data_IF_426727175731
#
_entry.id   IF_426727175731
#
_cell.length_a   1.000
_cell.length_b   1.000
_cell.length_c   1.000
_cell.angle_alpha   90.00
_cell.angle_beta   90.00
_cell.angle_gamma   90.00
#
_symmetry.space_group_name_H-M   'P 1'
#
loop_
_entity.id
_entity.type
_entity.pdbx_description
1 polymer ?
#
# COMPACT_ATOMS: atom_id res chain seq x y z
N UNK A 1 -10.31 -47.29 -4.43
CA UNK A 1 -8.74 -47.05 -4.42
C UNK A 1 -8.05 -45.84 -4.61
N UNK A 2 -8.52 -45.49 -5.41
CA UNK A 2 -7.32 -44.40 -6.19
C UNK A 2 -8.24 -43.19 -5.79
N UNK A 3 -8.90 -42.38 -5.08
CA UNK A 3 -9.13 -41.35 -4.90
C UNK A 3 -8.96 -40.63 -3.50
N UNK A 4 -8.72 -41.46 -2.18
CA UNK A 4 -8.06 -40.88 -1.42
C UNK A 4 -6.72 -40.14 -1.12
N UNK A 5 -5.73 -41.25 -2.14
CA UNK A 5 -4.43 -40.59 -2.47
C UNK A 5 -4.28 -39.43 -2.71
N UNK A 6 -5.27 -38.83 -3.44
CA UNK A 6 -5.15 -37.62 -4.06
C UNK A 6 -5.11 -36.34 -2.89
N UNK A 7 -6.59 -36.67 -3.09
CA UNK A 7 -7.07 -35.59 -1.16
C UNK A 7 -6.10 -35.68 -0.46
N UNK A 8 -5.24 -36.79 0.49
CA UNK A 8 -4.22 -36.32 0.86
C UNK A 8 -2.90 -36.13 0.33
N UNK A 9 -2.51 -36.04 -0.63
CA UNK A 9 -1.86 -35.49 -1.27
C UNK A 9 -1.82 -34.26 -1.49
N UNK A 10 -3.11 -33.63 -1.98
CA UNK A 10 -2.99 -32.23 -2.15
C UNK A 10 -3.85 -31.59 -0.78
N UNK A 11 -3.71 -32.06 0.35
CA UNK A 11 -4.07 -31.62 2.08
C UNK A 11 -2.83 -31.32 2.46
N UNK A 12 -1.88 -32.61 1.87
CA UNK A 12 -0.61 -32.01 2.92
C UNK A 12 0.64 -30.88 1.87
N UNK A 13 0.40 -30.84 0.82
CA UNK A 13 1.11 -29.88 -0.25
C UNK A 13 0.11 -28.26 0.04
N UNK A 14 -0.86 -28.46 0.50
CA UNK A 14 -1.95 -27.06 0.94
C UNK A 14 -1.27 -26.84 2.73
N UNK A 15 -0.81 -28.03 3.07
CA UNK A 15 -0.32 -27.56 4.86
C UNK A 15 0.83 -26.85 4.55
N UNK A 16 2.08 -27.45 3.62
CA UNK A 16 3.07 -27.47 3.85
C UNK A 16 3.27 -25.91 3.02
N UNK A 17 2.66 -25.64 2.37
CA UNK A 17 2.46 -24.49 1.63
C UNK A 17 2.20 -22.56 2.50
N UNK A 18 1.07 -23.74 3.45
CA UNK A 18 0.92 -22.14 4.35
C UNK A 18 1.48 -22.00 5.42
N UNK A 19 1.86 -23.72 6.31
CA UNK A 19 3.17 -23.48 7.23
C UNK A 19 4.31 -22.51 6.40
N UNK A 20 4.67 -22.35 5.98
CA UNK A 20 5.85 -21.71 4.69
C UNK A 20 5.53 -19.91 5.25
N UNK A 21 4.36 -19.61 4.35
CA UNK A 21 4.25 -18.54 4.36
C UNK A 21 4.08 -17.99 5.88
N UNK A 22 3.51 -18.75 6.39
CA UNK A 22 3.37 -18.05 8.55
C UNK A 22 4.84 -18.14 8.90
N UNK A 23 5.86 -19.03 8.49
CA UNK A 23 7.08 -19.09 8.69
C UNK A 23 8.18 -17.78 8.15
N UNK A 24 7.33 -17.47 7.08
CA UNK A 24 8.69 -16.30 6.33
C UNK A 24 7.83 -15.17 6.96
N UNK A 25 6.15 -15.06 7.21
CA UNK A 25 5.95 -13.93 7.70
C UNK A 25 6.45 -13.28 9.63
N UNK A 26 6.95 -14.49 10.14
CA UNK A 26 7.11 -14.33 11.48
C UNK A 26 9.14 -14.18 11.36
N UNK A 27 9.08 -14.51 10.80
CA UNK A 27 10.96 -14.25 10.27
C UNK A 27 10.78 -12.53 10.18
N UNK A 28 9.87 -12.04 9.03
CA UNK A 28 10.08 -10.73 8.40
C UNK A 28 9.76 -9.89 10.16
N UNK A 29 8.96 -10.15 10.46
CA UNK A 29 8.43 -9.43 11.41
C UNK A 29 9.65 -9.53 12.59
N UNK A 30 10.21 -10.06 13.11
CA UNK A 30 11.57 -10.45 13.87
C UNK A 30 12.49 -9.63 13.36
N UNK A 31 12.96 -9.48 11.38
CA UNK A 31 14.02 -8.73 11.59
C UNK A 31 13.61 -7.56 11.32
N UNK A 32 11.86 -7.04 11.03
CA UNK A 32 11.76 -5.65 11.02
C UNK A 32 12.11 -4.96 12.38
N UNK A 33 11.77 -6.18 13.83
CA UNK A 33 11.94 -5.70 15.10
C UNK A 33 13.54 -5.17 15.44
N UNK A 34 14.21 -6.24 14.77
CA UNK A 34 15.72 -6.04 14.94
C UNK A 34 16.23 -4.92 14.73
N UNK A 35 16.05 -4.67 13.26
CA UNK A 35 16.55 -3.36 12.67
C UNK A 35 16.00 -1.79 13.57
N UNK A 36 14.42 -1.67 13.70
CA UNK A 36 13.82 -1.26 15.06
C UNK A 36 14.46 -0.84 15.84
N UNK A 37 15.21 -1.75 16.68
CA UNK A 37 15.83 -1.64 18.17
C UNK A 37 17.28 -1.45 17.38
N UNK A 38 17.95 -1.76 16.57
CA UNK A 38 19.49 -1.29 15.90
C UNK A 38 19.07 0.11 15.81
N UNK A 39 18.02 0.83 14.76
CA UNK A 39 17.83 2.16 14.17
C UNK A 39 17.65 2.95 15.63
N UNK A 40 17.10 2.31 16.48
CA UNK A 40 16.57 3.61 17.98
C UNK A 40 17.95 3.76 18.92
N UNK A 41 18.67 2.23 18.77
CA UNK A 41 19.77 2.47 19.42
C UNK A 41 21.14 2.97 19.00
N UNK A 42 21.63 2.69 18.03
CA UNK A 42 23.02 3.01 17.04
C UNK A 42 23.07 3.81 16.65
N UNK A 43 21.73 4.28 15.62
CA UNK A 43 21.70 4.76 14.76
C UNK A 43 21.35 6.70 14.95
N UNK A 44 20.48 6.63 15.76
CA UNK A 44 19.58 7.71 16.93
C UNK A 44 20.20 9.07 16.41
N UNK A 45 21.84 9.04 16.42
CA UNK A 45 22.83 10.27 16.78
C UNK A 45 23.83 10.36 15.16
N UNK A 46 23.79 9.15 14.48
CA UNK A 46 24.58 9.34 13.33
C UNK A 46 23.73 9.53 11.74
N UNK A 47 22.60 9.08 12.01
CA UNK A 47 22.30 8.88 10.67
C UNK A 47 20.60 9.49 10.47
N UNK A 48 20.04 10.53 10.04
CA UNK A 48 19.13 11.02 9.52
C UNK A 48 17.77 10.61 8.80
N UNK A 49 17.93 9.91 9.21
CA UNK A 49 17.17 8.58 7.78
C UNK A 49 15.62 8.62 8.57
N UNK A 50 14.65 7.84 7.99
CA UNK A 50 13.44 7.54 8.52
C UNK A 50 13.59 6.42 8.25
N UNK A 51 12.65 5.70 9.51
CA UNK A 51 13.05 4.09 10.03
C UNK A 51 12.25 3.18 8.36
N UNK A 52 11.63 3.98 8.08
CA UNK A 52 10.86 3.53 6.60
C UNK A 52 11.70 3.11 5.76
N UNK A 53 12.31 4.42 5.72
CA UNK A 53 13.65 4.13 4.25
C UNK A 53 14.48 2.86 4.51
N UNK A 54 14.98 3.34 5.96
CA UNK A 54 16.47 1.91 6.24
C UNK A 54 15.50 0.49 6.28
N UNK A 55 14.37 0.83 6.56
CA UNK A 55 13.55 -1.21 6.19
C UNK A 55 13.84 -1.17 4.63
N UNK A 56 13.32 -0.45 4.31
CA UNK A 56 13.22 -0.60 2.77
C UNK A 56 14.82 -0.65 1.68
N UNK A 57 15.23 -0.21 2.06
CA UNK A 57 16.50 -0.67 1.96
C UNK A 57 17.56 -1.87 2.09
N UNK A 58 17.32 -2.11 3.29
CA UNK A 58 17.69 -3.50 4.23
C UNK A 58 16.88 -4.95 3.59
N UNK A 59 15.66 -4.66 3.57
CA UNK A 59 14.85 -5.44 2.74
C UNK A 59 14.92 -5.80 1.31
N UNK A 60 14.97 -4.62 0.30
CA UNK A 60 15.45 -4.80 -0.82
C UNK A 60 17.12 -5.53 -0.92
N UNK A 61 18.07 -5.00 -0.01
CA UNK A 61 18.94 -5.62 -0.07
C UNK A 61 19.11 -7.26 -0.25
N UNK A 62 18.71 -7.38 0.94
CA UNK A 62 18.54 -9.12 1.54
C UNK A 62 17.97 -10.02 0.51
N UNK A 63 16.59 -9.18 -0.90
CA UNK A 63 15.75 -9.96 -1.73
C UNK A 63 17.07 -9.78 -2.12
N UNK A 64 17.44 -9.04 -2.75
CA UNK A 64 18.50 -9.14 -4.34
C UNK A 64 19.79 -10.21 -3.67
N UNK A 65 19.53 -10.52 -2.82
CA UNK A 65 21.17 -11.61 -2.01
C UNK A 65 20.42 -12.72 -2.10
N UNK A 66 19.29 -12.77 -1.75
CA UNK A 66 18.48 -14.20 -2.34
C UNK A 66 18.63 -14.56 -3.23
N UNK A 67 17.86 -13.73 -4.05
CA UNK A 67 17.87 -14.36 -6.24
C UNK A 67 18.92 -14.43 -6.52
N UNK A 68 19.98 -14.01 -5.93
CA UNK A 68 21.40 -14.78 -6.41
C UNK A 68 22.40 -15.90 -6.06
N UNK A 69 21.40 -16.25 -4.76
CA UNK A 69 22.16 -17.69 -4.36
C UNK A 69 21.39 -18.29 -5.33
N UNK A 70 22.02 -19.68 -6.25
CA UNK A 70 21.42 -20.42 -6.74
C UNK A 70 21.58 -21.81 -6.21
N UNK A 71 20.76 -22.66 -6.16
CA UNK A 71 20.37 -23.88 -5.36
C UNK A 71 20.20 -23.72 -3.53
N UNK A 72 19.98 -22.47 -3.28
CA UNK A 72 18.88 -22.95 -2.06
C UNK A 72 17.37 -23.67 -1.87
N UNK A 73 17.55 -24.59 -1.87
CA UNK A 73 16.27 -25.64 -1.77
C UNK A 73 15.58 -25.07 -0.06
N UNK A 74 15.63 -23.79 0.24
CA UNK A 74 15.09 -22.90 1.41
C UNK A 74 13.84 -22.92 1.56
N UNK A 75 13.47 -23.35 2.00
CA UNK A 75 11.84 -23.55 1.93
C UNK A 75 11.66 -22.51 2.86
N UNK A 76 11.90 -21.73 3.08
CA UNK A 76 12.58 -20.04 4.30
C UNK A 76 12.03 -19.04 2.95
N UNK A 77 12.35 -18.95 1.75
CA UNK A 77 11.87 -18.25 1.05
C UNK A 77 10.95 -18.49 -0.36
N UNK A 78 10.25 -19.80 -0.35
CA UNK A 78 9.04 -20.20 -0.78
C UNK A 78 7.94 -19.90 -0.69
N UNK A 79 8.12 -18.93 0.65
CA UNK A 79 6.82 -18.30 1.45
C UNK A 79 6.39 -16.64 0.91
N UNK A 80 7.74 -16.30 0.26
CA UNK A 80 8.18 -14.79 -0.48
C UNK A 80 7.28 -15.13 -1.23
N UNK A 81 7.61 -16.35 -2.14
CA UNK A 81 6.88 -16.81 -4.05
C UNK A 81 5.39 -16.18 -3.45
N UNK A 82 5.25 -17.04 -2.47
CA UNK A 82 3.45 -17.15 -2.30
C UNK A 82 2.53 -16.25 -2.16
N UNK A 83 3.61 -15.15 -1.18
CA UNK A 83 3.04 -14.08 -0.96
C UNK A 83 3.12 -12.88 -2.02
N UNK A 84 4.08 -12.79 -3.25
CA UNK A 84 4.25 -12.19 -4.54
C UNK A 84 3.13 -12.58 -5.14
N UNK A 85 2.04 -13.91 -5.37
CA UNK A 85 1.11 -13.83 -5.88
C UNK A 85 -0.31 -13.68 -5.23
N UNK A 86 -0.09 -12.88 -3.80
CA UNK A 86 -1.61 -12.36 -3.74
C UNK A 86 -1.90 -11.11 -3.98
N UNK A 87 -3.23 -10.63 -4.52
CA UNK A 87 -3.44 -9.73 -4.83
C UNK A 87 -3.23 -8.80 -4.07
N UNK A 88 -2.40 -7.70 -5.15
CA UNK A 88 -2.48 -6.85 -4.49
C UNK A 88 -3.18 -6.04 -3.85
N UNK A 89 -4.80 -5.58 -3.77
CA UNK A 89 -5.58 -4.82 -3.84
C UNK A 89 -6.34 -5.38 -2.53
N UNK A 90 -5.85 -6.56 -2.36
CA UNK A 90 -6.54 -7.65 -1.09
C UNK A 90 -5.97 -7.16 0.05
N UNK A 91 -4.38 -6.93 -0.24
CA UNK A 91 -3.29 -5.68 1.03
C UNK A 91 -4.24 -4.63 1.09
N UNK A 92 -4.57 -3.85 -0.17
CA UNK A 92 -5.60 -2.59 0.20
C UNK A 92 -6.49 -2.13 1.24
N UNK A 93 -7.27 -3.62 0.64
CA UNK A 93 -8.67 -4.12 1.09
C UNK A 93 -9.05 -4.20 3.06
N UNK A 94 -7.49 -5.07 3.27
CA UNK A 94 -7.61 -5.15 4.72
C UNK A 94 -6.80 -4.13 5.56
N UNK A 95 -5.87 -3.09 4.75
CA UNK A 95 -5.11 -2.45 5.48
C UNK A 95 -5.33 -0.88 5.45
N UNK A 96 -6.51 -0.67 4.21
CA UNK A 96 -6.90 0.73 4.21
C UNK A 96 -7.93 1.13 5.62
N UNK A 97 -9.13 0.16 5.55
CA UNK A 97 -10.14 0.20 6.46
C UNK A 97 -9.54 0.73 8.04
N UNK A 98 -8.26 -0.26 8.46
CA UNK A 98 -7.74 -1.19 9.95
C UNK A 98 -6.68 0.70 9.97
N UNK A 99 -6.25 1.08 9.13
CA UNK A 99 -5.25 2.32 9.00
C UNK A 99 -6.40 3.93 9.20
N UNK A 100 -7.66 4.17 8.50
CA UNK A 100 -8.49 4.71 8.58
C UNK A 100 -8.94 4.82 9.75
N UNK A 101 -9.70 3.46 10.63
CA UNK A 101 -9.94 3.60 12.26
C UNK A 101 -8.72 4.03 12.94
N UNK A 102 -7.80 3.80 12.88
CA UNK A 102 -6.37 3.97 13.72
C UNK A 102 -6.45 5.42 13.43
N UNK A 103 -6.27 5.96 12.28
CA UNK A 103 -6.03 7.23 12.65
C UNK A 103 -7.25 8.13 13.09
N UNK A 104 -8.54 8.05 13.05
CA UNK A 104 -9.88 8.47 13.42
C UNK A 104 -9.92 7.84 14.91
N UNK A 105 -9.41 7.25 15.05
CA UNK A 105 -9.47 6.59 16.81
C UNK A 105 -8.49 7.73 17.94
N UNK A 106 -7.32 7.79 16.51
CA UNK A 106 -6.17 8.72 17.94
C UNK A 106 -6.49 10.04 17.09
N UNK A 107 -7.24 10.48 16.64
CA UNK A 107 -7.43 11.69 15.93
C UNK A 107 -7.85 12.75 16.71
N UNK A 108 -7.89 14.32 17.15
CA UNK A 108 -8.51 15.19 17.55
C UNK A 108 -9.52 15.72 16.82
N UNK A 109 -10.78 15.07 17.06
CA UNK A 109 -11.88 15.31 15.82
C UNK A 109 -12.39 17.09 15.79
N UNK A 110 -12.04 17.76 16.52
CA UNK A 110 -11.90 19.38 16.36
C UNK A 110 -11.57 19.86 15.72
N UNK A 111 -9.45 19.11 15.87
CA UNK A 111 -8.11 19.55 14.76
C UNK A 111 -8.83 19.53 13.42
N UNK A 112 -9.42 18.15 13.11
CA UNK A 112 -9.60 17.46 11.61
C UNK A 112 -10.89 17.93 11.27
N UNK A 113 -12.01 18.59 11.68
CA UNK A 113 -13.12 19.30 11.24
C UNK A 113 -12.66 20.90 10.88
N UNK A 114 -11.66 21.43 11.85
CA UNK A 114 -11.60 22.67 11.18
C UNK A 114 -10.39 22.52 9.97
N UNK A 115 -9.93 21.29 9.80
CA UNK A 115 -9.16 21.49 8.29
C UNK A 115 -9.44 20.56 7.53
N UNK A 116 -10.84 19.89 7.47
CA UNK A 116 -11.38 19.19 6.72
C UNK A 116 -11.88 19.69 5.37
N UNK A 117 -11.78 20.90 4.73
CA UNK A 117 -11.89 21.52 3.63
C UNK A 117 -10.67 21.70 2.91
N UNK A 118 -9.46 21.73 3.54
CA UNK A 118 -8.17 21.77 3.28
C UNK A 118 -7.70 20.13 2.14
N UNK A 119 -8.22 18.96 3.63
CA UNK A 119 -8.04 17.78 3.30
C UNK A 119 -8.86 17.54 1.83
N UNK A 120 -10.60 17.72 1.78
CA UNK A 120 -11.19 17.52 0.55
C UNK A 120 -10.40 17.87 -0.66
N UNK A 121 -10.10 19.33 -0.52
CA UNK A 121 -9.33 20.11 -1.44
C UNK A 121 -8.16 19.44 -2.19
N UNK A 122 -7.01 18.95 -0.88
CA UNK A 122 -6.20 17.90 -1.61
C UNK A 122 -6.44 16.82 -2.18
N UNK A 123 -7.11 16.17 -1.45
CA UNK A 123 -7.66 15.07 -1.80
C UNK A 123 -7.98 14.51 -3.16
N UNK A 124 -9.17 15.94 -3.45
CA UNK A 124 -9.48 16.18 -5.09
C UNK A 124 -9.18 16.93 -5.80
N UNK A 125 -9.47 18.15 -6.19
CA UNK A 125 -9.13 18.49 -7.17
C UNK A 125 -7.22 19.04 -6.99
N UNK A 126 -6.77 18.75 -5.99
CA UNK A 126 -5.05 18.84 -5.61
C UNK A 126 -4.77 17.50 -6.42
N UNK A 127 -5.23 16.20 -6.19
CA UNK A 127 -4.15 15.37 -6.13
C UNK A 127 -5.24 15.07 -8.22
N UNK A 128 -5.92 15.31 -8.19
CA UNK A 128 -6.20 15.22 -9.91
C UNK A 128 -5.53 15.73 -11.13
N UNK A 129 -5.04 17.51 -10.43
CA UNK A 129 -3.93 18.18 -10.82
C UNK A 129 -2.81 17.94 -10.47
N UNK A 130 -1.99 17.03 -9.64
CA UNK A 130 -1.07 16.34 -9.48
C UNK A 130 -0.93 15.14 -9.95
N UNK A 131 -2.03 14.28 -10.59
CA UNK A 131 -1.99 13.37 -11.34
C UNK A 131 -1.82 13.73 -12.79
N UNK A 132 -2.53 14.73 -13.47
CA UNK A 132 -2.25 14.97 -14.65
C UNK A 132 -1.19 15.48 -15.14
N UNK A 133 -0.04 16.37 -14.04
CA UNK A 133 0.49 16.88 -14.35
C UNK A 133 2.06 15.82 -14.31
N UNK A 134 2.11 14.82 -13.33
CA UNK A 134 3.03 14.03 -13.41
C UNK A 134 2.57 12.41 -14.77
N UNK A 135 1.47 12.40 -15.44
CA UNK A 135 1.17 12.26 -16.88
C UNK A 135 2.03 12.88 -17.75
N UNK A 136 1.66 14.06 -17.81
CA UNK A 136 2.70 14.84 -18.42
C UNK A 136 4.11 14.38 -18.33
N UNK A 137 4.43 14.79 -17.47
CA UNK A 137 5.69 14.63 -18.03
C UNK A 137 6.33 13.25 -17.63
N UNK A 138 5.58 12.27 -17.57
CA UNK A 138 5.76 10.86 -17.88
C UNK A 138 5.61 10.62 -19.55
N UNK A 139 4.73 10.96 -20.11
CA UNK A 139 4.70 10.95 -21.87
C UNK A 139 5.77 11.86 -22.78
N UNK A 140 6.50 12.50 -22.10
CA UNK A 140 6.81 13.76 -22.84
C UNK A 140 8.61 13.26 -22.04
N UNK A 141 8.99 12.99 -20.84
CA UNK A 141 10.26 11.81 -20.44
C UNK A 141 10.72 10.78 -20.75
N UNK A 142 9.48 9.83 -20.86
CA UNK A 142 9.85 8.77 -21.04
C UNK A 142 9.69 8.33 -22.68
N UNK A 143 10.70 7.54 -22.94
CA UNK A 143 10.68 7.14 -24.51
C UNK A 143 9.94 5.85 -25.07
N UNK A 144 8.57 5.96 -24.64
CA UNK A 144 8.05 4.64 -24.40
C UNK A 144 6.60 5.14 -25.34
N UNK A 145 6.22 6.02 -26.10
CA UNK A 145 5.17 6.99 -26.65
C UNK A 145 4.03 6.25 -25.89
N UNK A 146 4.27 6.44 -24.65
CA UNK A 146 2.67 6.53 -23.60
C UNK A 146 1.41 6.77 -24.07
N UNK A 147 0.06 6.42 -24.04
CA UNK A 147 -1.12 6.88 -24.28
C UNK A 147 -1.31 7.49 -23.34
N UNK A 148 -2.46 8.56 -23.90
CA UNK A 148 -2.89 9.52 -22.27
C UNK A 148 -3.33 9.35 -21.12
N UNK A 149 -4.00 7.97 -21.43
CA UNK A 149 -4.34 7.05 -20.66
C UNK A 149 -3.69 6.41 -19.79
N UNK A 150 -2.58 5.76 -20.25
CA UNK A 150 -1.72 5.24 -19.44
C UNK A 150 -0.57 6.04 -19.10
N UNK A 151 -0.28 7.56 -19.07
CA UNK A 151 -0.25 8.36 -18.11
C UNK A 151 -0.87 8.85 -17.48
N UNK A 152 -2.32 9.30 -17.85
CA UNK A 152 -3.07 9.32 -16.25
C UNK A 152 -3.10 7.86 -15.42
N UNK A 153 -3.06 6.68 -16.22
CA UNK A 153 -2.67 5.44 -14.87
C UNK A 153 -1.56 5.61 -14.15
N UNK A 154 -0.55 5.87 -15.08
CA UNK A 154 1.00 6.39 -13.94
C UNK A 154 0.79 7.46 -12.93
N UNK A 155 0.17 8.61 -13.47
CA UNK A 155 0.61 9.53 -12.45
C UNK A 155 -0.74 9.68 -11.42
N UNK A 156 -1.63 8.69 -11.50
CA UNK A 156 -2.87 8.50 -10.25
C UNK A 156 -2.07 6.99 -9.77
N UNK A 157 -1.04 6.68 -9.81
CA UNK A 157 -0.17 5.32 -8.28
C UNK A 157 0.79 6.62 -8.03
N UNK A 158 1.68 7.33 -8.35
CA UNK A 158 2.65 8.74 -8.19
C UNK A 158 1.78 9.97 -7.62
N UNK A 159 0.58 9.97 -7.60
CA UNK A 159 0.79 11.32 -6.91
C UNK A 159 -0.25 10.83 -5.99
N UNK A 160 -0.40 9.63 -5.18
CA UNK A 160 -0.38 9.35 -3.14
C UNK A 160 0.93 10.13 -2.47
N UNK A 161 0.66 10.85 -1.53
CA UNK A 161 1.47 11.09 -0.39
C UNK A 161 2.04 10.40 0.62
N UNK A 162 2.80 9.61 0.56
CA UNK A 162 3.35 9.08 1.97
C UNK A 162 3.34 10.20 3.16
N UNK A 163 2.90 9.90 4.00
CA UNK A 163 3.21 11.12 5.18
C UNK A 163 4.46 10.55 6.70
N UNK A 164 4.25 9.16 6.17
CA UNK A 164 5.41 8.63 7.69
C UNK A 164 6.53 9.24 7.33
N UNK A 165 7.03 9.33 6.23
CA UNK A 165 8.48 10.59 6.19
C UNK A 165 8.44 11.60 6.89
N UNK A 166 7.13 12.10 6.47
CA UNK A 166 6.90 13.93 7.02
C UNK A 166 6.75 13.68 8.34
N UNK A 167 5.84 12.87 9.20
CA UNK A 167 4.96 12.65 10.21
C UNK A 167 6.34 12.59 11.22
N UNK A 168 7.44 11.72 10.73
CA UNK A 168 8.93 11.06 11.29
C UNK A 168 9.52 12.48 11.72
N UNK A 169 9.99 13.15 10.69
CA UNK A 169 10.17 14.76 10.60
C UNK A 169 9.90 15.77 11.63
N UNK A 170 8.67 15.80 11.34
CA UNK A 170 7.72 16.86 12.22
C UNK A 170 7.79 15.93 13.48
N UNK A 171 7.88 14.97 13.92
CA UNK A 171 7.62 14.43 15.79
C UNK A 171 9.14 14.92 16.05
N UNK A 172 10.61 14.82 15.32
CA UNK A 172 11.72 15.26 15.66
C UNK A 172 12.06 16.82 15.56
N UNK A 173 10.94 17.49 14.89
CA UNK A 173 10.73 18.68 14.97
C UNK A 173 10.12 19.40 16.24
N UNK A 174 9.63 18.53 17.15
CA UNK A 174 8.32 19.07 18.34
C UNK A 174 7.56 19.47 17.85
N UNK A 175 6.82 19.36 16.61
CA UNK A 175 5.78 19.66 16.54
C UNK A 175 4.42 18.87 17.18
N UNK A 176 2.89 18.96 17.49
CA UNK A 176 2.37 18.47 18.35
C UNK A 176 1.82 17.50 17.65
N UNK A 177 1.16 16.53 18.90
CA UNK A 177 0.65 15.02 18.42
C UNK A 177 -0.35 15.44 17.18
N UNK A 178 -1.23 16.21 17.77
CA UNK A 178 -2.40 16.90 16.80
C UNK A 178 -1.92 16.89 15.53
N UNK A 179 -1.11 18.42 15.49
CA UNK A 179 -0.19 18.26 13.86
C UNK A 179 -0.50 16.77 13.34
N UNK A 180 0.52 15.94 13.99
CA UNK A 180 0.86 14.57 13.08
C UNK A 180 -0.04 14.10 12.70
N UNK A 181 -0.90 13.83 13.41
CA UNK A 181 -2.38 12.89 13.40
C UNK A 181 -3.14 13.31 12.36
N UNK A 182 -3.13 14.95 12.30
CA UNK A 182 -4.08 15.60 10.99
C UNK A 182 -3.49 15.09 10.21
N UNK A 183 -1.71 15.64 9.49
CA UNK A 183 -1.22 14.87 8.51
C UNK A 183 -1.70 13.86 8.03
N UNK A 184 -1.33 12.80 9.37
CA UNK A 184 -1.78 11.53 8.79
C UNK A 184 -3.15 11.29 8.29
N UNK A 185 -4.05 11.73 8.83
CA UNK A 185 -5.64 11.81 8.30
C UNK A 185 -5.36 11.67 7.44
N UNK A 186 -5.15 13.57 6.67
CA UNK A 186 -5.05 14.07 5.59
C UNK A 186 -4.52 13.06 4.40
N UNK A 187 -3.33 12.86 4.81
CA UNK A 187 -2.49 11.87 3.73
C UNK A 187 -3.90 10.37 3.15
N UNK A 188 -4.13 10.18 4.77
CA UNK A 188 -4.88 8.62 4.22
C UNK A 188 -6.50 8.90 3.35
N UNK A 189 -6.92 10.02 3.66
CA UNK A 189 -7.69 10.51 2.63
C UNK A 189 -7.28 10.69 0.97
N UNK A 190 -6.14 11.16 0.45
CA UNK A 190 -5.12 11.17 -0.46
C UNK A 190 -4.98 9.97 -0.68
N UNK A 191 -4.43 8.96 0.17
CA UNK A 191 -4.24 7.45 -0.60
C UNK A 191 -5.54 6.90 -0.79
N UNK A 192 -6.69 6.92 -0.14
CA UNK A 192 -7.76 6.26 -0.77
C UNK A 192 -8.64 7.07 -1.91
N UNK A 193 -8.46 8.19 -2.32
CA UNK A 193 -8.98 8.89 -3.48
C UNK A 193 -7.92 8.65 -4.54
N UNK A 194 -6.66 8.22 -4.44
CA UNK A 194 -5.65 8.18 -5.73
C UNK A 194 -5.77 6.46 -5.95
N UNK A 195 -6.19 5.64 -4.72
CA UNK A 195 -6.60 4.44 -5.08
C UNK A 195 -8.14 4.65 -6.34
N UNK A 196 -8.88 5.48 -5.45
CA UNK A 196 -10.04 5.46 -6.02
C UNK A 196 -10.12 5.68 -8.13
N UNK A 197 -9.38 6.87 -7.81
CA UNK A 197 -8.66 7.28 -9.69
C UNK A 197 -7.67 6.41 -10.31
N UNK A 198 -6.92 5.88 -9.45
CA UNK A 198 -5.99 4.76 -10.31
C UNK A 198 -7.17 3.36 -10.73
N UNK A 199 -8.39 2.87 -10.03
CA UNK A 199 -9.26 1.91 -9.76
C UNK A 199 -9.78 2.64 -11.72
N UNK A 200 -10.44 3.68 -11.44
CA UNK A 200 -10.68 4.39 -12.77
C UNK A 200 -10.15 4.11 -14.19
N UNK A 201 -8.90 4.21 -13.82
CA UNK A 201 -8.34 4.24 -15.32
C UNK A 201 -8.14 3.32 -15.65
N UNK A 202 -7.27 2.27 -14.10
CA UNK A 202 -6.86 0.96 -14.47
C UNK A 202 -8.34 0.35 -15.51
N UNK A 203 -9.82 0.58 -15.51
CA UNK A 203 -10.82 0.00 -15.74
C UNK A 203 -11.01 0.09 -17.18
N UNK A 204 -10.62 1.30 -17.35
CA UNK A 204 -10.76 2.15 -18.82
C UNK A 204 -9.75 1.45 -19.57
N UNK A 205 -8.49 1.48 -19.26
CA UNK A 205 -7.57 0.89 -19.57
C UNK A 205 -7.68 -0.48 -20.63
N UNK A 206 -8.58 -1.35 -19.06
CA UNK A 206 -8.40 -2.76 -19.75
C UNK A 206 -9.78 -3.12 -20.61
N UNK A 207 -10.53 -1.80 -20.95
CA UNK A 207 -11.25 -1.45 -22.22
C UNK A 207 -12.96 -1.94 -21.35
N UNK A 208 -13.15 -1.64 -20.41
CA UNK A 208 -14.47 -1.24 -19.42
C UNK A 208 -14.60 0.06 -19.87
N UNK A 209 -15.22 0.68 -20.95
CA UNK A 209 -15.13 1.73 -21.34
C UNK A 209 -16.84 2.50 -20.79
N UNK A 210 -17.56 1.71 -20.54
CA UNK A 210 -19.04 2.42 -20.03
C UNK A 210 -19.53 3.53 -19.23
N UNK A 211 -19.35 4.87 -19.95
CA UNK A 211 -19.54 5.80 -19.04
C UNK A 211 -20.38 5.61 -17.38
N UNK A 212 -21.54 5.22 -17.89
CA UNK A 212 -22.58 4.81 -16.35
C UNK A 212 -21.86 3.96 -15.44
N UNK A 213 -21.02 3.18 -15.97
CA UNK A 213 -20.33 2.22 -15.12
C UNK A 213 -19.52 2.92 -14.17
N UNK A 214 -18.42 3.54 -15.26
CA UNK A 214 -17.40 4.41 -14.45
C UNK A 214 -18.28 5.29 -13.62
N UNK A 215 -18.98 6.05 -13.56
CA UNK A 215 -19.94 6.95 -12.72
C UNK A 215 -20.64 6.39 -11.21
N UNK A 216 -20.80 4.99 -11.53
CA UNK A 216 -21.57 4.02 -10.98
C UNK A 216 -20.11 3.45 -9.98
N UNK A 217 -19.11 3.33 -10.34
CA UNK A 217 -18.16 3.03 -9.78
C UNK A 217 -17.57 4.10 -8.31
N UNK A 218 -17.38 5.16 -9.64
CA UNK A 218 -17.00 6.41 -8.34
C UNK A 218 -17.81 6.44 -7.21
N UNK A 219 -18.78 6.39 -7.37
CA UNK A 219 -20.01 6.31 -6.17
C UNK A 219 -19.87 5.64 -5.41
N UNK A 220 -19.60 4.06 -5.70
CA UNK A 220 -19.51 2.83 -5.20
C UNK A 220 -17.96 2.71 -4.12
N UNK A 221 -17.37 3.10 -5.23
CA UNK A 221 -15.65 3.13 -4.59
C UNK A 221 -15.80 4.33 -3.49
N UNK A 222 -15.98 5.14 -3.20
CA UNK A 222 -15.83 6.08 -2.35
C UNK A 222 -16.69 6.03 -1.60
N UNK A 223 -18.24 5.37 -1.44
CA UNK A 223 -19.15 5.35 -0.53
C UNK A 223 -18.28 3.69 0.64
N UNK A 224 -17.42 3.21 -0.09
CA UNK A 224 -16.89 2.00 0.41
C UNK A 224 -17.30 1.03 0.06
N UNK A 225 -17.68 0.28 -1.30
CA UNK A 225 -17.74 -0.85 -1.87
C UNK A 225 -16.72 -2.07 -1.49
N UNK A 226 -15.94 -1.31 -0.73
CA UNK A 226 -14.51 -2.39 -0.21
C UNK A 226 -15.48 -3.00 0.83
N UNK A 227 -16.04 -2.36 1.54
CA UNK A 227 -16.63 -2.84 3.13
C UNK A 227 -17.48 -3.91 2.47
N UNK A 228 -18.61 -3.22 1.31
CA UNK A 228 -19.66 -3.91 0.46
C UNK A 228 -19.21 -5.57 -0.04
N UNK A 229 -18.15 -5.42 -0.61
CA UNK A 229 -17.38 -6.61 -0.92
C UNK A 229 -16.91 -7.98 -0.14
N UNK A 230 -16.47 -7.10 1.21
CA UNK A 230 -15.75 -8.28 2.29
C UNK A 230 -17.15 -8.80 2.94
N UNK A 231 -18.56 -7.85 3.27
CA UNK A 231 -19.73 -8.45 3.42
C UNK A 231 -20.44 -9.84 2.77
N UNK A 232 -20.20 -9.21 0.94
CA UNK A 232 -20.66 -10.63 0.49
C UNK A 232 -19.98 -11.53 -0.18
N UNK A 233 -18.30 -11.09 0.06
CA UNK A 233 -17.77 -12.64 -0.06
C UNK A 233 -17.99 -13.50 1.11
N UNK A 234 -18.59 -13.29 2.09
CA UNK A 234 -18.64 -13.44 3.51
C UNK A 234 -20.15 -14.59 3.41
N UNK A 235 -20.84 -14.56 2.35
CA UNK A 235 -22.25 -15.38 2.39
C UNK A 235 -21.76 -16.33 1.37
#
# INVERSE_FOLDING_TARGET
MGTENNSTNQNVHEELKSSTVILFLSLSIIVGCMIKILFSRILKNKIPLPFTISILIVSFVIGIIVTKIPNSDNNLFAGEIQLSHINPHLIHYIFLPLLIFDSSFNGHFHVIKQQLLSAILMAGPGLFISTVIIAICGIYIFPYNWSWLLGLLFGSILSTTDPVAVVALLHDSGASRSLASLIDSSSLLNDGSAFVIFLIFYNIVIGDHSAKKIIVDIVKYSIGKQIIYALEVSD
#
